data_IF_902093847649
#
_entry.id   IF_902093847649
#
_cell.length_a   1.000
_cell.length_b   1.000
_cell.length_c   1.000
_cell.angle_alpha   90.00
_cell.angle_beta   90.00
_cell.angle_gamma   90.00
#
_symmetry.space_group_name_H-M   'P 1'
#
loop_
_entity.id
_entity.type
_entity.pdbx_description
1 polymer ?
#
# COMPACT_ATOMS: atom_id res chain seq x y z
N UNK A 1 6.52 23.93 19.16
CA UNK A 1 6.07 22.23 18.29
C UNK A 1 7.42 22.45 17.28
N UNK A 2 7.69 21.73 16.66
CA UNK A 2 8.72 21.59 15.77
C UNK A 2 8.14 21.48 14.69
N UNK A 3 8.57 21.69 13.14
CA UNK A 3 7.84 22.36 12.05
C UNK A 3 7.90 20.74 11.58
N UNK A 4 7.08 20.71 10.96
CA UNK A 4 6.17 19.18 10.77
C UNK A 4 7.06 19.32 9.09
N UNK A 5 7.84 18.44 8.70
CA UNK A 5 8.65 18.39 6.82
C UNK A 5 7.41 18.31 6.12
N UNK A 6 7.72 19.25 5.21
CA UNK A 6 6.70 18.78 3.65
C UNK A 6 7.05 17.27 3.52
N UNK A 7 5.77 17.05 2.98
CA UNK A 7 5.43 15.72 2.73
C UNK A 7 6.96 14.99 1.59
N UNK A 8 7.55 16.02 0.75
CA UNK A 8 8.30 15.48 -0.13
C UNK A 8 9.85 15.15 0.69
N UNK A 9 10.01 15.94 1.67
CA UNK A 9 11.03 15.66 2.80
C UNK A 9 10.80 14.35 3.38
N UNK A 10 9.59 14.12 4.03
CA UNK A 10 8.86 13.10 4.50
C UNK A 10 9.46 12.39 3.62
N UNK A 11 8.93 11.85 2.93
CA UNK A 11 9.11 10.51 1.69
C UNK A 11 10.55 10.32 0.98
N UNK A 12 11.31 11.84 1.04
CA UNK A 12 12.79 11.23 0.58
C UNK A 12 13.21 10.60 1.86
N UNK A 13 13.40 11.14 3.20
CA UNK A 13 13.89 10.49 4.50
C UNK A 13 13.21 9.30 4.79
N UNK A 14 12.41 8.90 4.02
CA UNK A 14 12.11 6.96 4.15
C UNK A 14 12.13 6.25 3.63
N UNK A 15 13.00 5.01 4.75
CA UNK A 15 13.44 4.13 4.52
C UNK A 15 12.86 2.65 3.77
N UNK A 16 12.24 3.04 2.88
CA UNK A 16 11.32 2.02 1.30
C UNK A 16 12.26 0.61 1.69
N UNK A 17 11.64 -0.14 1.92
CA UNK A 17 12.01 -1.70 1.55
C UNK A 17 11.84 -2.51 0.26
N UNK A 18 13.00 -2.66 -0.46
CA UNK A 18 12.99 -3.58 -1.32
C UNK A 18 11.32 -4.01 -2.08
N UNK A 19 11.12 -4.04 -2.93
CA UNK A 19 9.65 -4.60 -3.28
C UNK A 19 9.45 -6.16 -3.40
N UNK A 20 10.68 -6.97 -3.33
CA UNK A 20 10.80 -7.99 -2.77
C UNK A 20 10.28 -8.31 -1.63
N UNK A 21 10.66 -7.49 -0.49
CA UNK A 21 10.35 -8.21 0.06
C UNK A 21 8.84 -7.69 0.79
N UNK A 22 8.23 -6.63 0.53
CA UNK A 22 7.26 -6.51 0.57
C UNK A 22 6.32 -7.15 -0.04
N UNK A 23 6.70 -7.94 -0.70
CA UNK A 23 5.74 -8.96 -1.70
C UNK A 23 5.69 -9.86 -1.28
N UNK A 24 7.06 -10.81 -0.30
CA UNK A 24 7.15 -11.68 0.59
C UNK A 24 6.20 -11.67 1.79
N UNK A 25 5.84 -10.60 2.56
CA UNK A 25 4.73 -10.66 3.58
C UNK A 25 3.16 -10.77 2.66
N UNK A 26 3.27 -10.35 1.67
CA UNK A 26 1.71 -10.85 1.35
C UNK A 26 2.13 -12.37 0.38
N UNK A 27 3.43 -12.88 0.76
CA UNK A 27 3.30 -14.59 0.15
C UNK A 27 2.96 -15.02 -1.31
N UNK A 28 3.90 -13.45 -1.83
CA UNK A 28 3.93 -13.27 -3.50
C UNK A 28 5.35 -13.97 -3.33
N UNK A 29 5.73 -15.11 -4.29
CA UNK A 29 6.89 -15.72 -4.71
C UNK A 29 7.73 -14.82 -5.37
N UNK A 30 9.07 -14.82 -5.27
CA UNK A 30 9.95 -13.91 -6.09
C UNK A 30 10.48 -14.87 -6.97
N UNK A 31 9.82 -14.93 -8.19
CA UNK A 31 9.53 -16.16 -9.23
C UNK A 31 9.20 -14.80 -10.62
N UNK A 32 10.30 -15.21 -11.76
CA UNK A 32 9.21 -14.33 -12.78
C UNK A 32 8.13 -14.88 -13.27
N UNK A 33 7.37 -15.39 -12.98
CA UNK A 33 6.39 -15.93 -13.12
C UNK A 33 5.35 -15.21 -12.34
N UNK A 34 5.97 -14.39 -11.27
CA UNK A 34 4.44 -14.19 -10.81
C UNK A 34 4.55 -12.57 -10.57
N UNK A 35 5.64 -11.57 -10.99
CA UNK A 35 5.84 -10.76 -10.63
C UNK A 35 7.30 -9.87 -11.72
N UNK A 36 7.09 -9.16 -12.18
CA UNK A 36 8.03 -8.17 -13.15
C UNK A 36 8.42 -6.77 -12.40
N UNK A 37 9.93 -6.85 -11.89
CA UNK A 37 10.41 -5.69 -10.67
C UNK A 37 10.58 -4.27 -12.06
N UNK A 38 10.10 -2.79 -11.61
CA UNK A 38 10.12 -1.99 -12.16
C UNK A 38 11.19 -1.38 -11.22
N UNK A 39 12.82 -1.01 -11.31
CA UNK A 39 13.84 -0.87 -10.02
C UNK A 39 13.63 -1.24 -8.92
N UNK A 40 13.91 -0.91 -7.60
CA UNK A 40 13.92 -1.44 -6.68
C UNK A 40 12.83 -1.16 -5.34
N UNK A 41 11.89 -0.56 -5.81
CA UNK A 41 10.61 -0.54 -5.01
C UNK A 41 9.38 -0.76 -5.58
N UNK A 42 9.34 -1.07 -6.74
CA UNK A 42 7.98 -0.93 -7.40
C UNK A 42 8.09 -2.34 -8.62
N UNK A 43 6.85 -3.10 -8.48
CA UNK A 43 7.04 -4.02 -9.28
C UNK A 43 5.30 -4.40 -10.13
N UNK A 44 4.84 -5.16 -11.17
CA UNK A 44 3.95 -5.56 -11.74
C UNK A 44 3.84 -6.95 -11.40
N UNK A 45 2.97 -7.18 -11.19
CA UNK A 45 1.85 -8.13 -10.97
C UNK A 45 1.73 -9.38 -11.88
N UNK A 46 2.13 -10.37 -12.77
CA UNK A 46 1.57 -10.90 -13.94
C UNK A 46 0.49 -11.24 -13.66
N UNK A 47 -0.68 -11.23 -15.17
CA UNK A 47 -1.89 -11.16 -14.90
C UNK A 47 -2.09 -12.86 -14.85
N UNK A 48 -1.34 -14.27 -15.46
CA UNK A 48 -1.37 -15.18 -14.81
C UNK A 48 -1.43 -15.76 -14.13
N UNK A 49 -0.74 -15.28 -13.24
CA UNK A 49 -0.39 -15.67 -11.64
C UNK A 49 -1.62 -14.81 -10.48
N UNK A 50 -2.42 -13.54 -11.08
CA UNK A 50 -3.29 -13.64 -10.54
C UNK A 50 -4.38 -14.55 -11.09
N UNK A 51 -4.54 -14.93 -12.03
CA UNK A 51 -5.61 -15.56 -12.32
C UNK A 51 -5.68 -17.24 -11.34
N UNK A 52 -4.59 -17.74 -10.98
CA UNK A 52 -4.12 -18.66 -10.21
C UNK A 52 -4.25 -18.49 -9.02
N UNK A 53 -4.99 -17.43 -8.54
CA UNK A 53 -4.85 -17.44 -7.36
C UNK A 53 -6.54 -17.15 -6.89
N UNK A 54 -6.85 -18.34 -6.27
CA UNK A 54 -8.37 -18.12 -5.79
C UNK A 54 -8.81 -17.07 -4.84
N UNK A 55 -9.85 -16.16 -5.31
CA UNK A 55 -10.35 -14.98 -4.44
C UNK A 55 -10.99 -15.76 -3.31
N UNK A 56 -10.05 -14.68 -1.65
CA UNK A 56 -10.68 -15.61 -0.63
C UNK A 56 -11.77 -14.72 -0.29
N UNK A 57 -13.29 -15.13 0.41
CA UNK A 57 -13.72 -14.01 1.58
C UNK A 57 -12.54 -13.17 2.29
N UNK A 58 -12.68 -11.85 1.85
CA UNK A 58 -11.92 -10.88 2.86
C UNK A 58 -13.04 -9.62 2.76
N UNK A 59 -12.46 -8.63 3.65
CA UNK A 59 -13.44 -7.66 4.08
C UNK A 59 -12.44 -6.51 3.41
N UNK A 60 -13.93 -5.89 3.00
CA UNK A 60 -13.96 -4.86 1.49
C UNK A 60 -13.87 -3.55 2.86
N UNK A 61 -12.72 -2.53 2.26
CA UNK A 61 -13.40 -1.24 3.29
C UNK A 61 -13.43 -0.04 2.31
N UNK A 62 -14.39 0.59 1.96
CA UNK A 62 -14.73 1.44 1.43
C UNK A 62 -14.31 3.19 2.20
N UNK A 63 -13.39 3.87 1.76
CA UNK A 63 -12.81 4.93 2.34
C UNK A 63 -14.02 6.17 1.54
N UNK A 64 -14.74 6.78 2.29
CA UNK A 64 -15.70 7.75 0.88
C UNK A 64 -15.21 9.25 1.89
N UNK A 65 -15.86 10.44 1.38
CA UNK A 65 -15.92 11.95 2.18
C UNK A 65 -17.14 12.89 1.93
N UNK A 66 -17.61 13.70 2.27
CA UNK A 66 -18.20 14.65 1.73
C UNK A 66 -17.88 15.05 0.31
N UNK A 67 -18.66 15.77 -0.13
CA UNK A 67 -18.18 17.16 -0.94
C UNK A 67 -17.02 17.89 -1.03
N UNK A 68 -16.48 17.63 -1.67
CA UNK A 68 -14.93 18.39 -1.63
C UNK A 68 -15.36 19.99 -1.47
N UNK A 69 -14.52 20.69 -0.27
CA UNK A 69 -14.15 21.65 -0.09
C UNK A 69 -12.53 22.41 -0.12
N UNK A 70 -12.42 23.72 -0.20
CA UNK A 70 -11.52 24.72 -0.28
C UNK A 70 -10.28 23.98 0.78
N UNK A 71 -11.25 23.61 1.90
CA UNK A 71 -9.98 23.44 3.50
C UNK A 71 -9.35 22.15 2.73
N UNK A 72 -9.82 21.27 2.18
CA UNK A 72 -9.44 19.78 1.88
C UNK A 72 -10.23 18.67 3.22
N UNK A 73 -10.63 17.39 2.83
CA UNK A 73 -10.68 16.25 3.52
C UNK A 73 -9.84 15.58 4.43
N UNK A 74 -8.60 15.63 3.05
CA UNK A 74 -7.74 14.48 3.72
C UNK A 74 -8.00 12.93 3.92
N UNK A 75 -9.46 12.63 2.35
CA UNK A 75 -9.43 11.09 2.07
C UNK A 75 -8.14 10.38 2.26
N UNK A 76 -7.49 10.83 1.20
CA UNK A 76 -6.25 9.45 0.82
C UNK A 76 -5.28 8.98 1.73
N UNK A 77 -5.13 10.44 2.72
CA UNK A 77 -4.31 10.33 4.15
C UNK A 77 -4.84 9.31 5.42
N UNK A 78 -6.18 9.65 5.19
CA UNK A 78 -6.95 9.13 6.26
C UNK A 78 -6.54 7.32 6.01
N UNK A 79 -6.96 7.00 4.74
CA UNK A 79 -7.23 5.97 4.14
C UNK A 79 -5.92 5.01 4.25
N UNK A 80 -4.82 5.79 4.11
CA UNK A 80 -3.13 5.36 3.83
C UNK A 80 -3.05 4.83 5.64
N UNK A 81 -3.09 6.59 6.33
CA UNK A 81 -3.34 6.10 8.04
C UNK A 81 -4.76 4.88 8.67
N UNK A 82 -5.37 4.61 7.84
CA UNK A 82 -6.22 3.38 8.40
C UNK A 82 -5.44 2.42 8.47
N UNK A 83 -4.68 1.81 6.87
CA UNK A 83 -3.76 0.84 6.15
C UNK A 83 -3.26 0.67 7.52
N UNK A 84 -2.07 1.87 8.00
CA UNK A 84 -1.32 1.68 8.86
C UNK A 84 -1.91 0.88 9.97
N UNK A 85 -2.78 1.66 10.42
CA UNK A 85 -3.23 1.42 11.83
C UNK A 85 -3.90 -0.14 11.86
N UNK A 86 -4.32 -0.77 11.01
CA UNK A 86 -4.58 -2.31 10.77
C UNK A 86 -3.46 -3.08 11.19
N UNK A 87 -3.08 -2.80 10.30
CA UNK A 87 -1.31 -3.44 10.08
C UNK A 87 -0.55 -3.21 11.74
N UNK A 88 -0.73 -2.37 12.34
CA UNK A 88 -0.23 -1.71 13.67
C UNK A 88 -1.06 -2.64 15.13
N UNK A 89 -1.95 -3.28 14.50
CA UNK A 89 -2.89 -3.81 15.70
C UNK A 89 -3.01 -5.44 14.98
N UNK A 90 -2.00 -6.13 14.13
CA UNK A 90 -1.98 -7.01 13.64
C UNK A 90 -2.96 -7.71 12.42
N UNK A 91 -3.87 -6.86 12.06
CA UNK A 91 -4.27 -7.06 10.76
C UNK A 91 -3.43 -6.91 9.57
N UNK A 92 -4.09 -7.82 8.50
CA UNK A 92 -3.47 -7.65 7.26
C UNK A 92 -3.74 -7.25 6.03
N UNK A 93 -4.02 -5.62 6.38
CA UNK A 93 -4.55 -5.20 5.30
C UNK A 93 -3.65 -4.70 4.20
N UNK A 94 -4.54 -4.63 2.88
CA UNK A 94 -3.78 -4.11 1.31
C UNK A 94 -4.53 -2.62 1.38
N UNK A 95 -3.75 -1.64 0.96
CA UNK A 95 -3.99 -0.66 0.71
C UNK A 95 -4.21 -0.84 -0.96
N UNK A 96 -5.11 -0.14 -1.66
CA UNK A 96 -5.86 -0.43 -3.53
C UNK A 96 -6.33 0.76 -3.50
#
# INVERSE_FOLDING_TARGET
MGSVKSDIEIARAAKMEPIKDVLAKLNIPDEPATFSPMGRHIAKLNLEYIDKIKAKSNNLILVSAITPTPAGEGKTTTSVGLCDGLNKIGKKPLFV
#
